data_IF_543295916642
#
_entry.id   IF_543295916642
#
_cell.length_a   1.000
_cell.length_b   1.000
_cell.length_c   1.000
_cell.angle_alpha   90.00
_cell.angle_beta   90.00
_cell.angle_gamma   90.00
#
_symmetry.space_group_name_H-M   'P 1'
#
loop_
_entity.id
_entity.type
_entity.pdbx_description
1 polymer ?
#
# COMPACT_ATOMS: atom_id res chain seq x y z
N UNK A 1 1.69 -31.23 -17.20
CA UNK A 1 1.43 -30.92 -15.59
C UNK A 1 2.53 -31.27 -14.43
N UNK A 2 3.48 -31.54 -15.32
CA UNK A 2 4.81 -31.83 -14.19
C UNK A 2 5.64 -30.90 -13.79
N UNK A 3 5.92 -30.15 -15.26
CA UNK A 3 7.12 -29.03 -15.16
C UNK A 3 6.06 -27.54 -15.43
N UNK A 4 4.34 -27.34 -15.17
CA UNK A 4 4.36 -26.48 -14.18
C UNK A 4 4.17 -26.75 -12.48
N UNK A 5 3.94 -27.99 -12.07
CA UNK A 5 4.44 -28.39 -10.92
C UNK A 5 5.49 -27.66 -10.29
N UNK A 6 6.60 -27.92 -11.34
CA UNK A 6 8.06 -27.36 -10.62
C UNK A 6 7.90 -26.09 -11.07
N UNK A 7 7.53 -25.19 -11.77
CA UNK A 7 7.30 -24.00 -11.63
C UNK A 7 6.60 -23.12 -10.70
N UNK A 8 5.47 -23.31 -10.32
CA UNK A 8 4.85 -23.66 -9.12
C UNK A 8 5.16 -23.58 -8.20
N UNK A 9 6.56 -24.74 -7.68
CA UNK A 9 7.28 -25.14 -6.88
C UNK A 9 8.49 -24.05 -6.78
N UNK A 10 9.06 -23.63 -7.58
CA UNK A 10 10.23 -22.76 -7.35
C UNK A 10 9.38 -21.72 -6.86
N UNK A 11 8.34 -21.17 -7.54
CA UNK A 11 7.71 -19.63 -6.77
C UNK A 11 7.56 -19.88 -5.08
N UNK A 12 6.65 -20.87 -4.92
CA UNK A 12 6.71 -20.71 -3.46
C UNK A 12 7.80 -20.80 -2.83
N UNK A 13 9.23 -21.61 -3.32
CA UNK A 13 10.20 -21.49 -2.50
C UNK A 13 10.53 -20.44 -2.23
N UNK A 14 10.39 -19.08 -3.33
CA UNK A 14 11.14 -17.92 -3.15
C UNK A 14 10.51 -16.92 -1.97
N UNK A 15 9.28 -17.29 -1.49
CA UNK A 15 8.58 -16.41 0.05
C UNK A 15 8.54 -17.36 0.80
N UNK A 16 8.88 -17.36 1.65
CA UNK A 16 9.05 -18.11 3.47
C UNK A 16 7.08 -18.22 3.69
N UNK A 17 6.84 -16.98 3.25
CA UNK A 17 4.92 -16.95 3.85
C UNK A 17 3.79 -17.31 2.68
N UNK A 18 4.29 -18.03 1.40
CA UNK A 18 3.61 -18.85 0.57
C UNK A 18 3.76 -20.35 0.57
N UNK A 19 4.74 -20.86 1.32
CA UNK A 19 4.32 -22.38 2.03
C UNK A 19 3.14 -23.28 1.66
N UNK A 20 3.12 -24.36 0.54
CA UNK A 20 1.88 -24.59 0.38
C UNK A 20 0.72 -23.46 -0.17
N UNK A 21 0.85 -22.54 -0.54
CA UNK A 21 -0.07 -21.51 -1.53
C UNK A 21 -0.38 -21.71 -3.06
N UNK A 22 0.49 -22.08 -3.77
CA UNK A 22 0.36 -22.22 -5.32
C UNK A 22 0.07 -24.16 -5.47
N UNK A 23 -0.19 -24.70 -3.96
CA UNK A 23 -0.50 -26.18 -4.23
C UNK A 23 -2.30 -26.02 -3.41
N UNK A 24 -2.75 -25.24 -2.90
CA UNK A 24 -4.16 -24.76 -2.31
C UNK A 24 -4.89 -24.13 -3.28
N UNK A 25 -4.27 -23.04 -3.99
CA UNK A 25 -5.02 -22.40 -5.33
C UNK A 25 -6.13 -23.51 -5.84
N UNK A 26 -5.21 -24.05 -6.64
CA UNK A 26 -5.83 -25.03 -7.73
C UNK A 26 -6.77 -25.80 -7.02
N UNK A 27 -7.10 -26.14 -5.83
CA UNK A 27 -7.87 -27.12 -5.64
C UNK A 27 -9.27 -26.25 -5.08
N UNK A 28 -9.11 -25.06 -4.48
CA UNK A 28 -10.05 -23.99 -3.84
C UNK A 28 -10.50 -23.52 -5.26
N UNK A 29 -9.85 -23.60 -5.89
CA UNK A 29 -9.92 -22.34 -7.34
C UNK A 29 -11.09 -23.87 -7.85
N UNK A 30 -11.06 -25.07 -7.99
CA UNK A 30 -11.60 -25.89 -8.86
C UNK A 30 -13.07 -25.89 -8.14
N UNK A 31 -12.64 -26.38 -6.70
CA UNK A 31 -13.89 -26.85 -6.03
C UNK A 31 -15.22 -25.38 -6.36
N UNK A 32 -14.79 -24.08 -6.13
CA UNK A 32 -15.41 -23.13 -6.37
C UNK A 32 -15.93 -23.20 -8.10
N UNK A 33 -15.16 -23.45 -8.85
CA UNK A 33 -15.86 -23.65 -10.94
C UNK A 33 -17.03 -24.56 -10.47
N UNK A 34 -16.69 -25.86 -9.76
CA UNK A 34 -17.54 -26.94 -9.45
C UNK A 34 -18.80 -26.46 -9.34
N UNK A 35 -18.47 -25.73 -8.09
CA UNK A 35 -20.07 -25.35 -7.52
C UNK A 35 -20.84 -24.15 -8.16
N UNK A 36 -19.93 -23.24 -8.70
CA UNK A 36 -20.64 -22.61 -10.06
C UNK A 36 -21.29 -23.47 -10.86
N UNK A 37 -20.78 -24.47 -11.82
CA UNK A 37 -21.03 -25.10 -13.06
C UNK A 37 -22.59 -25.82 -12.35
N UNK A 38 -22.64 -26.51 -11.04
CA UNK A 38 -23.53 -27.28 -10.35
C UNK A 38 -24.69 -26.24 -10.15
N UNK A 39 -24.55 -25.10 -9.75
CA UNK A 39 -25.91 -24.06 -9.60
C UNK A 39 -26.60 -24.41 -10.73
N UNK A 40 -27.65 -24.38 -10.24
CA UNK A 40 -29.18 -24.43 -10.98
C UNK A 40 -30.26 -22.82 -11.13
N UNK A 41 -29.85 -21.93 -9.97
CA UNK A 41 -30.38 -20.78 -10.35
C UNK A 41 -29.57 -19.40 -9.75
N UNK A 42 -30.07 -18.26 -9.88
CA UNK A 42 -28.68 -17.38 -9.70
C UNK A 42 -27.83 -17.07 -11.02
N UNK A 43 -26.90 -16.17 -10.55
CA UNK A 43 -25.76 -15.43 -12.05
C UNK A 43 -24.98 -16.56 -12.10
N UNK A 44 -25.39 -18.02 -11.81
CA UNK A 44 -24.27 -18.97 -12.63
C UNK A 44 -25.19 -19.98 -12.96
N UNK A 45 -26.45 -20.19 -13.27
CA UNK A 45 -27.44 -21.01 -13.59
C UNK A 45 -26.98 -21.33 -14.80
N UNK A 46 -26.27 -20.55 -15.94
CA UNK A 46 -26.13 -21.06 -17.25
C UNK A 46 -24.39 -20.92 -17.87
N UNK A 47 -23.40 -21.31 -16.32
CA UNK A 47 -22.35 -21.20 -16.70
C UNK A 47 -21.74 -22.50 -16.73
N UNK A 48 -21.08 -23.29 -17.64
CA UNK A 48 -20.19 -24.46 -17.46
C UNK A 48 -18.99 -23.89 -18.20
N UNK A 49 -18.07 -25.20 -17.74
CA UNK A 49 -16.86 -24.89 -18.39
C UNK A 49 -16.54 -26.35 -19.42
N UNK A 50 -16.20 -26.26 -20.71
CA UNK A 50 -15.92 -27.17 -21.31
C UNK A 50 -14.26 -27.75 -20.99
N UNK A 51 -13.82 -28.88 -21.51
CA UNK A 51 -12.83 -29.95 -21.05
C UNK A 51 -11.62 -28.88 -21.20
N UNK A 52 -11.33 -27.79 -22.10
CA UNK A 52 -10.47 -27.04 -22.50
C UNK A 52 -10.36 -26.23 -21.55
N UNK A 53 -11.40 -25.53 -21.39
CA UNK A 53 -11.59 -24.59 -20.19
C UNK A 53 -11.01 -24.96 -19.23
N UNK A 54 -11.25 -26.30 -18.36
CA UNK A 54 -11.20 -26.99 -17.26
C UNK A 54 -9.60 -26.90 -17.36
N UNK A 55 -9.00 -27.16 -18.49
CA UNK A 55 -7.77 -27.58 -18.10
C UNK A 55 -7.04 -25.89 -18.11
N UNK A 56 -7.49 -24.77 -18.75
CA UNK A 56 -6.68 -23.73 -18.94
C UNK A 56 -6.93 -23.14 -17.50
N UNK A 57 -8.14 -23.33 -16.71
CA UNK A 57 -8.56 -23.02 -15.50
C UNK A 57 -7.42 -23.64 -14.80
N UNK A 58 -7.15 -24.85 -14.86
CA UNK A 58 -5.98 -25.33 -14.04
C UNK A 58 -4.99 -24.98 -13.88
N UNK A 59 -4.14 -25.16 -14.99
CA UNK A 59 -3.09 -24.09 -15.80
C UNK A 59 -3.07 -22.97 -14.78
N UNK A 60 -3.84 -21.67 -15.12
CA UNK A 60 -4.11 -20.58 -14.83
C UNK A 60 -3.78 -20.82 -13.28
N UNK A 61 -4.61 -21.21 -12.47
CA UNK A 61 -4.63 -21.57 -10.93
C UNK A 61 -2.92 -21.85 -10.45
N UNK A 62 -2.28 -22.87 -10.95
CA UNK A 62 -1.03 -23.08 -10.72
C UNK A 62 0.00 -22.06 -11.01
N UNK A 63 -0.02 -21.04 -11.94
CA UNK A 63 0.80 -19.85 -12.85
C UNK A 63 0.56 -18.47 -12.21
N UNK A 64 -0.79 -18.56 -11.44
CA UNK A 64 -1.11 -16.84 -10.72
C UNK A 64 0.09 -16.27 -10.26
N UNK A 65 0.66 -16.79 -10.17
CA UNK A 65 1.94 -16.21 -9.17
C UNK A 65 3.54 -16.32 -9.94
N UNK A 66 3.01 -16.82 -11.06
CA UNK A 66 4.44 -16.71 -12.15
C UNK A 66 5.32 -15.15 -12.09
N UNK A 67 4.68 -14.08 -11.89
CA UNK A 67 5.34 -12.63 -12.09
C UNK A 67 6.33 -12.92 -10.99
N UNK A 68 5.87 -13.16 -10.08
CA UNK A 68 6.94 -13.34 -8.66
C UNK A 68 8.34 -13.89 -8.71
N UNK A 69 8.51 -14.23 -9.84
CA UNK A 69 9.95 -14.89 -10.15
C UNK A 69 10.62 -14.14 -10.53
N UNK A 70 10.19 -12.89 -11.36
CA UNK A 70 10.89 -11.60 -11.49
C UNK A 70 10.85 -10.83 -10.52
N UNK A 71 10.04 -10.33 -9.81
CA UNK A 71 9.77 -9.26 -8.86
C UNK A 71 10.94 -10.03 -7.85
N UNK A 72 11.82 -8.58 -7.52
CA UNK A 72 12.67 -8.67 -6.11
C UNK A 72 11.73 -8.89 -4.95
N UNK A 73 12.58 -10.28 -3.88
CA UNK A 73 12.27 -10.24 -2.56
C UNK A 73 11.42 -8.70 -1.87
N UNK A 74 12.54 -8.24 -1.86
CA UNK A 74 11.79 -6.66 -1.14
C UNK A 74 10.65 -6.21 -1.32
N UNK A 75 10.54 -6.45 -2.79
CA UNK A 75 8.84 -5.76 -2.90
C UNK A 75 7.64 -7.00 -3.18
N UNK A 76 8.27 -8.71 -2.94
CA UNK A 76 7.14 -9.34 -2.89
C UNK A 76 6.44 -9.19 -1.67
N UNK A 77 7.75 -9.27 -0.57
CA UNK A 77 7.52 -9.49 0.83
C UNK A 77 7.57 -8.55 1.59
N UNK A 78 6.97 -6.96 1.18
CA UNK A 78 7.12 -5.57 1.93
C UNK A 78 6.02 -5.39 3.02
N UNK A 79 6.27 -5.06 3.67
CA UNK A 79 4.73 -5.25 5.29
C UNK A 79 4.52 -3.91 5.12
N UNK A 80 4.66 -3.07 3.99
CA UNK A 80 4.28 -1.39 4.44
C UNK A 80 4.00 -1.23 2.73
N UNK A 81 3.55 -0.25 2.14
CA UNK A 81 2.91 0.50 1.08
C UNK A 81 4.72 1.00 0.81
N UNK A 82 5.33 1.55 1.68
CA UNK A 82 6.02 2.42 1.47
C UNK A 82 7.53 2.08 1.78
N UNK A 83 7.76 0.96 1.75
CA UNK A 83 8.36 -0.04 1.87
C UNK A 83 9.14 -0.64 1.15
N UNK A 84 10.91 -0.29 1.36
CA UNK A 84 12.00 -0.36 0.05
C UNK A 84 12.90 -1.57 0.80
N UNK A 85 13.88 -0.61 0.90
CA UNK A 85 15.00 -1.50 1.62
C UNK A 85 14.87 -1.19 3.36
N UNK A 86 14.19 0.31 3.33
CA UNK A 86 13.79 0.48 4.50
C UNK A 86 12.15 1.45 4.07
N UNK A 87 11.12 1.57 5.60
CA UNK A 87 9.93 1.94 5.48
C UNK A 87 10.14 3.62 5.28
N UNK A 88 9.43 3.95 3.90
CA UNK A 88 9.80 5.37 4.04
C UNK A 88 8.94 6.29 4.56
N UNK A 89 8.48 5.70 5.09
CA UNK A 89 7.33 6.47 6.24
C UNK A 89 7.89 7.65 7.42
N UNK A 90 9.22 6.94 7.83
CA UNK A 90 9.84 8.02 8.43
C UNK A 90 10.81 9.00 7.74
N UNK A 91 10.45 8.80 6.21
CA UNK A 91 11.20 10.32 5.41
C UNK A 91 10.10 11.29 5.46
N UNK A 92 8.48 11.22 5.55
CA UNK A 92 7.13 11.63 5.64
C UNK A 92 7.33 11.75 7.04
N UNK A 93 8.04 11.51 8.18
CA UNK A 93 7.60 11.65 9.18
C UNK A 93 8.54 13.22 9.40
N UNK A 94 9.43 13.23 9.29
CA UNK A 94 10.82 14.33 9.24
C UNK A 94 10.14 15.24 8.42
N UNK A 95 9.43 15.10 7.22
CA UNK A 95 8.44 15.91 6.35
C UNK A 95 7.71 17.15 7.45
N UNK A 96 6.76 16.36 7.74
CA UNK A 96 5.58 16.95 8.81
C UNK A 96 6.62 17.38 10.42
N UNK A 97 7.66 16.95 10.47
CA UNK A 97 8.52 17.89 12.11
C UNK A 97 8.82 18.73 11.44
N UNK A 98 9.35 19.19 10.29
CA UNK A 98 9.89 20.19 9.53
C UNK A 98 8.72 21.02 9.45
N UNK A 99 7.32 20.77 8.68
CA UNK A 99 6.42 21.78 9.14
C UNK A 99 5.95 21.83 10.06
N UNK A 100 5.98 21.08 11.29
CA UNK A 100 5.64 21.91 13.13
C UNK A 100 6.60 22.88 13.29
N UNK A 101 8.23 22.69 12.97
CA UNK A 101 9.02 23.56 13.52
C UNK A 101 8.59 25.07 12.85
N UNK A 102 8.28 24.63 11.38
CA UNK A 102 8.17 26.18 10.47
C UNK A 102 7.38 27.04 11.12
N UNK A 103 5.55 26.43 11.31
CA UNK A 103 4.57 27.20 12.16
C UNK A 103 5.05 27.72 13.44
N UNK A 104 5.74 26.95 14.18
CA UNK A 104 6.37 27.27 15.41
C UNK A 104 7.36 28.38 15.60
N UNK A 105 8.43 28.69 14.39
CA UNK A 105 9.44 29.50 13.85
C UNK A 105 8.65 31.19 13.44
N UNK A 106 7.06 30.70 12.74
CA UNK A 106 6.36 31.63 12.16
C UNK A 106 5.60 31.97 13.34
N UNK A 107 5.58 31.48 14.33
CA UNK A 107 4.46 31.79 14.75
C UNK A 107 5.47 32.90 16.18
N UNK A 108 6.78 32.18 16.57
CA UNK A 108 7.43 33.03 17.27
C UNK A 108 7.92 34.55 16.50
N UNK A 109 8.02 34.40 14.91
CA UNK A 109 8.50 35.28 14.85
C UNK A 109 7.16 36.13 15.06
N UNK A 110 6.25 36.05 14.59
CA UNK A 110 4.70 37.10 14.69
C UNK A 110 4.77 37.76 15.93
N UNK A 111 5.05 37.05 16.81
CA UNK A 111 5.01 37.68 18.36
C UNK A 111 5.57 38.09 18.58
N UNK A 112 7.33 38.28 18.21
CA UNK A 112 8.34 39.25 18.42
C UNK A 112 7.94 40.50 17.50
N UNK A 113 6.84 40.16 16.32
CA UNK A 113 7.01 41.43 16.05
C UNK A 113 5.72 42.35 16.43
N UNK A 114 5.18 41.92 17.96
CA UNK A 114 4.33 42.48 18.54
C UNK A 114 2.77 42.26 18.14
N UNK A 115 2.51 40.85 17.32
CA UNK A 115 1.18 40.19 17.16
C UNK A 115 0.98 39.90 18.89
N UNK A 116 -0.36 39.93 19.43
CA UNK A 116 -1.32 38.92 19.81
C UNK A 116 -0.76 37.68 20.81
N UNK A 117 -0.03 37.30 21.37
CA UNK A 117 0.50 35.92 21.69
C UNK A 117 -0.29 35.06 22.01
N UNK A 118 -1.14 35.41 22.24
CA UNK A 118 -2.40 34.35 23.14
C UNK A 118 -3.24 34.02 21.91
N UNK A 119 -3.37 34.56 21.10
CA UNK A 119 -4.40 34.17 19.52
C UNK A 119 -3.29 33.86 18.65
N UNK A 120 -2.23 33.97 18.75
CA UNK A 120 -0.86 32.75 18.24
C UNK A 120 -0.86 31.52 17.90
N UNK A 121 -0.43 31.68 19.81
CA UNK A 121 0.06 30.44 20.09
C UNK A 121 -1.43 29.32 20.15
N UNK A 122 -2.64 29.87 19.91
CA UNK A 122 -3.74 28.85 20.07
C UNK A 122 -4.07 28.88 18.68
N UNK A 123 -3.51 29.70 17.51
CA UNK A 123 -3.70 29.22 16.42
C UNK A 123 -2.49 28.02 15.99
N UNK A 124 -1.27 28.71 16.44
CA UNK A 124 -0.20 27.22 16.48
C UNK A 124 -0.53 26.15 17.26
N UNK A 125 -1.55 26.02 18.07
CA UNK A 125 -1.77 24.77 18.42
C UNK A 125 -2.84 23.79 17.76
N UNK A 126 -3.77 24.78 16.98
CA UNK A 126 -4.13 24.29 15.83
C UNK A 126 -3.95 23.48 14.99
N UNK A 127 -2.83 24.40 14.48
CA UNK A 127 -1.92 24.05 13.32
C UNK A 127 -1.22 22.47 13.31
N UNK A 128 -0.64 22.62 14.69
CA UNK A 128 0.02 21.22 15.31
C UNK A 128 -0.95 19.95 15.30
N UNK A 129 -2.09 20.26 15.75
CA UNK A 129 -2.74 19.17 16.25
C UNK A 129 -3.55 18.53 14.63
N UNK A 130 -3.89 19.75 13.69
CA UNK A 130 -4.08 19.03 12.38
C UNK A 130 -3.27 18.53 11.46
N UNK A 131 -1.58 18.71 11.87
CA UNK A 131 -0.41 17.89 10.85
C UNK A 131 -0.61 16.28 12.04
N UNK A 132 -0.43 16.53 13.07
CA UNK A 132 -0.43 15.42 13.89
C UNK A 132 -1.77 14.63 13.29
N UNK A 133 -2.88 14.80 13.23
CA UNK A 133 -4.00 14.45 12.48
C UNK A 133 -3.71 13.75 11.13
N UNK A 134 -2.73 14.81 9.95
CA UNK A 134 -3.09 14.39 8.93
C UNK A 134 -1.69 13.24 8.54
N UNK A 135 -0.38 13.50 9.62
CA UNK A 135 0.40 12.45 9.52
C UNK A 135 -0.20 10.75 10.37
N UNK A 136 -0.88 11.19 10.85
CA UNK A 136 -1.48 9.85 11.37
C UNK A 136 -2.40 9.40 10.33
N UNK A 137 -2.87 10.26 9.49
CA UNK A 137 -4.31 9.61 8.71
C UNK A 137 -3.13 8.90 7.30
N UNK A 138 -1.86 9.34 6.80
CA UNK A 138 -0.87 9.19 6.27
C UNK A 138 -0.28 7.78 6.58
N UNK A 139 0.28 7.79 7.86
CA UNK A 139 0.52 6.58 8.36
C UNK A 139 -0.10 5.34 8.53
N UNK A 140 -1.30 5.17 8.86
CA UNK A 140 -2.55 4.57 8.47
C UNK A 140 -2.89 4.05 7.16
N UNK A 141 -2.84 4.94 5.94
CA UNK A 141 -2.17 4.68 4.64
C UNK A 141 -1.38 4.15 4.20
N UNK A 142 -0.49 3.76 4.92
CA UNK A 142 1.01 2.96 4.80
C UNK A 142 0.92 1.42 5.08
N UNK A 143 -0.06 1.18 5.58
CA UNK A 143 -0.26 -0.01 6.32
C UNK A 143 -1.51 -1.02 5.95
N UNK A 144 -2.14 -2.19 5.52
CA UNK A 144 -3.11 -2.74 5.46
C UNK A 144 -2.87 -2.91 3.62
N UNK A 145 -4.08 -3.55 2.89
CA UNK A 145 -4.48 -4.38 1.54
C UNK A 145 -3.93 -3.36 0.52
N UNK A 146 -4.26 -3.81 -0.30
CA UNK A 146 -4.31 -3.00 -1.83
C UNK A 146 -5.10 -2.07 -2.38
N UNK A 147 -6.30 -2.11 -1.64
CA UNK A 147 -7.20 -1.33 -2.43
C UNK A 147 -7.21 -0.32 -1.24
N UNK A 148 -7.36 1.10 -1.86
CA UNK A 148 -7.76 2.45 -0.74
C UNK A 148 -9.51 3.45 -1.38
N UNK A 149 -10.09 3.75 -0.57
CA UNK A 149 -10.80 4.11 -1.19
C UNK A 149 -11.31 5.39 -1.96
N UNK A 150 -12.22 5.82 -2.91
CA UNK A 150 -11.54 7.45 -3.50
C UNK A 150 -11.86 8.69 -2.91
N UNK A 151 -12.33 8.53 -1.60
CA UNK A 151 -12.26 9.47 -0.68
C UNK A 151 -10.98 9.68 0.08
N UNK A 152 -10.47 8.38 0.85
CA UNK A 152 -8.97 8.17 1.21
C UNK A 152 -7.75 9.06 0.11
N UNK A 153 -7.85 8.58 -0.99
CA UNK A 153 -6.93 9.12 -2.59
C UNK A 153 -7.02 10.52 -2.37
N UNK A 154 -8.41 11.03 -2.28
CA UNK A 154 -8.65 12.59 -2.75
C UNK A 154 -7.71 12.76 -1.28
N UNK A 155 -8.19 12.59 -0.26
CA UNK A 155 -7.50 13.50 1.43
C UNK A 155 -6.16 13.46 1.13
N UNK A 156 -5.23 12.34 0.68
CA UNK A 156 -3.78 11.83 0.68
C UNK A 156 -3.47 13.05 -0.49
N UNK A 157 -4.28 13.59 -1.75
CA UNK A 157 -3.72 14.48 -2.68
C UNK A 157 -3.72 15.91 -1.78
N UNK A 158 -4.90 16.17 -1.61
CA UNK A 158 -4.88 17.37 -0.26
C UNK A 158 -3.43 17.33 0.57
N UNK A 159 -3.00 16.33 1.60
CA UNK A 159 -2.27 16.10 2.03
C UNK A 159 -0.52 16.14 1.09
N UNK A 160 -0.62 15.78 0.52
CA UNK A 160 0.63 16.07 -0.66
C UNK A 160 1.08 17.44 -1.21
N UNK A 161 -0.48 18.52 -1.24
CA UNK A 161 0.02 19.24 -1.77
C UNK A 161 0.43 20.52 -0.98
N UNK A 162 0.62 19.84 0.25
CA UNK A 162 1.23 20.61 1.33
C UNK A 162 3.30 20.65 1.24
N UNK A 163 3.45 22.14 0.94
CA UNK A 163 4.60 22.59 0.21
C UNK A 163 5.89 23.28 1.62
N UNK A 164 6.84 23.10 1.42
CA UNK A 164 7.87 23.44 2.96
C UNK A 164 9.23 24.01 2.23
N UNK A 165 9.89 25.11 2.88
CA UNK A 165 11.15 25.70 2.71
C UNK A 165 12.23 24.62 2.35
N UNK A 166 13.18 24.61 1.53
CA UNK A 166 14.26 23.51 1.06
C UNK A 166 14.93 24.65 1.24
N UNK A 167 16.22 24.81 2.47
CA UNK A 167 17.28 25.58 2.34
C UNK A 167 18.20 24.88 1.75
N UNK A 168 18.76 23.77 1.54
CA UNK A 168 19.53 23.06 0.78
C UNK A 168 20.06 22.77 -0.36
N UNK A 169 20.73 23.03 -1.08
CA UNK A 169 20.69 22.75 -2.83
C UNK A 169 20.79 21.53 -2.84
N UNK A 170 19.87 21.00 -4.17
CA UNK A 170 19.86 19.79 -4.15
C UNK A 170 21.26 18.82 -5.02
N UNK A 171 21.88 19.98 -5.48
CA UNK A 171 23.41 19.68 -5.93
C UNK A 171 24.57 18.81 -5.18
N UNK A 172 23.82 19.71 -3.28
CA UNK A 172 24.87 19.15 -2.13
C UNK A 172 24.70 18.01 -1.66
N UNK A 173 25.49 16.62 -1.68
CA UNK A 173 25.10 15.47 -1.12
C UNK A 173 24.57 14.41 -2.04
N UNK A 174 25.15 14.58 -2.91
CA UNK A 174 24.63 13.63 -3.94
C UNK A 174 26.19 12.96 -4.20
#
# INVERSE_FOLDING_TARGET
DAFIRLVAGAIDAKSPYTGGHCQRVPELTSMLARAACEAKDGPFADFDLSEEEWEALQIASWLHDCGKVTTPEYVVDKATKLETIYDRIHEVRMRFEVLKRDAEVDCWKAIAAGGDATALRAALDRQLALLDEEFAFVAGCNEGGEFMAPDRIARLKTIAARTWRRTLDDRIGV
#
